data_IF_223925510582
#
_entry.id   IF_223925510582
#
_cell.length_a   1.000
_cell.length_b   1.000
_cell.length_c   1.000
_cell.angle_alpha   90.00
_cell.angle_beta   90.00
_cell.angle_gamma   90.00
#
_symmetry.space_group_name_H-M   'P 1'
#
loop_
_entity.id
_entity.type
_entity.pdbx_description
1 polymer ?
#
# COMPACT_ATOMS: atom_id res chain seq x y z
N UNK A 1 -37.28 -18.23 -1.16
CA UNK A 1 -36.42 -18.25 -1.96
C UNK A 1 -36.14 -18.65 -3.04
N UNK A 2 -35.69 -17.89 -3.90
CA UNK A 2 -33.75 -18.20 -3.90
C UNK A 2 -33.72 -16.28 -3.46
N UNK A 3 -32.40 -16.24 -2.86
CA UNK A 3 -30.68 -16.47 -3.25
C UNK A 3 -30.25 -15.35 -3.01
N UNK A 4 -30.13 -14.62 -2.07
CA UNK A 4 -28.74 -13.29 -2.77
C UNK A 4 -27.70 -13.84 -2.50
N UNK A 5 -27.23 -14.89 -3.92
CA UNK A 5 -25.78 -14.80 -3.51
C UNK A 5 -24.80 -13.55 -3.73
N UNK A 6 -23.93 -13.92 -2.57
CA UNK A 6 -22.59 -13.51 -2.64
C UNK A 6 -21.76 -12.31 -3.35
N UNK A 7 -21.69 -11.04 -2.04
CA UNK A 7 -20.78 -10.63 -2.11
C UNK A 7 -19.88 -9.78 -0.92
N UNK A 8 -19.86 -11.51 -0.20
CA UNK A 8 -18.33 -10.51 0.78
C UNK A 8 -17.15 -10.54 0.03
N UNK A 9 -16.93 -9.24 -0.30
CA UNK A 9 -15.73 -8.72 -0.82
C UNK A 9 -15.31 -8.73 0.86
N UNK A 10 -13.32 -9.22 0.81
CA UNK A 10 -12.64 -9.06 1.82
C UNK A 10 -13.15 -8.41 3.35
N UNK A 11 -13.78 -8.97 4.17
CA UNK A 11 -13.91 -7.61 4.89
C UNK A 11 -12.48 -7.41 5.68
N UNK A 12 -12.13 -6.51 6.15
CA UNK A 12 -10.85 -5.87 6.83
C UNK A 12 -11.00 -6.31 7.74
N UNK A 13 -10.50 -7.55 7.95
CA UNK A 13 -10.29 -8.47 9.72
C UNK A 13 -9.51 -7.89 10.52
N UNK A 14 -10.41 -7.51 11.59
CA UNK A 14 -10.53 -6.70 12.71
C UNK A 14 -8.84 -6.26 13.18
N UNK A 15 -7.99 -5.73 12.37
CA UNK A 15 -6.64 -5.16 13.27
C UNK A 15 -6.82 -3.67 12.16
N UNK A 16 -6.28 -2.74 13.28
CA UNK A 16 -5.95 -1.57 12.80
C UNK A 16 -5.25 -1.14 11.31
N UNK A 17 -6.05 -0.87 10.38
CA UNK A 17 -5.39 -0.46 9.25
C UNK A 17 -4.69 0.70 9.18
N UNK A 18 -3.50 1.02 8.97
CA UNK A 18 -2.90 2.08 8.83
C UNK A 18 -2.50 2.62 7.04
N UNK A 19 -3.23 4.24 7.23
CA UNK A 19 -2.94 4.38 5.81
C UNK A 19 -1.41 5.55 5.38
N UNK A 20 -0.62 5.06 4.37
CA UNK A 20 0.39 5.65 3.94
C UNK A 20 0.02 6.83 2.87
N UNK A 21 -0.27 7.82 2.49
CA UNK A 21 -0.01 8.52 1.22
C UNK A 21 1.11 8.48 0.96
N UNK A 22 1.84 8.38 -0.16
CA UNK A 22 3.01 8.29 -1.10
C UNK A 22 2.56 9.39 -1.89
N UNK A 23 3.66 10.13 -2.44
CA UNK A 23 2.96 11.36 -3.55
C UNK A 23 4.36 11.32 -4.26
N UNK A 24 5.04 11.97 -5.12
CA UNK A 24 5.58 12.55 -6.03
C UNK A 24 6.47 11.32 -6.76
N UNK A 25 7.55 11.76 -6.89
CA UNK A 25 8.07 10.56 -7.66
C UNK A 25 9.44 9.47 -6.98
N UNK A 26 9.17 8.49 -7.56
CA UNK A 26 9.49 7.27 -6.62
C UNK A 26 10.66 6.39 -7.80
N UNK A 27 12.10 6.90 -7.49
CA UNK A 27 12.82 6.35 -8.20
C UNK A 27 14.18 6.30 -7.33
N UNK A 28 15.60 5.92 -7.79
CA UNK A 28 16.08 5.17 -7.13
C UNK A 28 16.24 5.95 -5.59
N UNK A 29 16.86 7.66 -5.74
CA UNK A 29 16.81 8.61 -4.56
C UNK A 29 15.89 8.59 -3.57
N UNK A 30 14.74 8.28 -3.84
CA UNK A 30 13.35 8.19 -3.39
C UNK A 30 12.63 7.24 -2.43
N UNK A 31 13.40 6.09 -3.44
CA UNK A 31 12.48 4.74 -3.29
C UNK A 31 13.05 3.96 -2.20
N UNK A 32 13.95 4.20 -1.20
CA UNK A 32 14.66 4.52 0.43
C UNK A 32 13.84 4.43 1.14
N UNK A 33 13.20 6.04 1.26
CA UNK A 33 12.98 7.14 1.96
C UNK A 33 11.06 6.29 1.48
N UNK A 34 10.84 5.80 0.84
CA UNK A 34 9.02 5.21 0.61
C UNK A 34 9.14 4.37 1.50
N UNK A 35 10.20 3.32 1.54
CA UNK A 35 10.30 1.84 2.35
C UNK A 35 10.54 2.32 3.76
N UNK A 36 11.23 3.38 4.30
CA UNK A 36 11.82 3.63 5.53
C UNK A 36 10.35 4.10 5.96
N UNK A 37 9.47 5.16 5.61
CA UNK A 37 8.18 5.39 6.03
C UNK A 37 7.13 4.36 5.91
N UNK A 38 7.03 3.88 5.26
CA UNK A 38 5.97 1.88 5.17
C UNK A 38 6.59 1.53 6.56
N UNK A 39 7.86 1.06 6.68
CA UNK A 39 8.03 0.20 7.86
C UNK A 39 7.84 0.91 9.26
N UNK A 40 8.09 2.28 8.99
CA UNK A 40 7.64 3.63 10.33
C UNK A 40 6.30 3.16 10.74
N UNK A 41 5.50 3.84 10.08
CA UNK A 41 4.33 3.46 9.97
C UNK A 41 3.43 2.28 10.32
N UNK A 42 4.19 0.81 10.03
CA UNK A 42 3.86 -0.42 10.11
C UNK A 42 4.27 -0.55 12.20
N UNK A 43 4.91 0.26 12.34
CA UNK A 43 5.61 0.54 13.94
C UNK A 43 4.56 0.80 14.81
N UNK A 44 3.42 1.25 14.71
CA UNK A 44 1.69 1.94 15.46
C UNK A 44 1.88 0.23 16.13
N UNK A 45 0.97 0.60 17.37
CA UNK A 45 0.49 -1.24 18.05
C UNK A 45 -0.65 -1.16 17.51
N UNK A 46 -0.73 -2.56 16.95
CA UNK A 46 -2.24 -3.07 16.65
C UNK A 46 -2.28 -3.06 14.80
N UNK A 47 -1.51 -2.36 14.85
CA UNK A 47 -1.05 -2.18 12.76
C UNK A 47 -1.30 -3.61 12.09
N UNK A 48 -2.38 -4.43 11.70
CA UNK A 48 -2.53 -5.65 10.44
C UNK A 48 -2.55 -5.25 9.24
N UNK A 49 -2.66 -3.98 8.70
CA UNK A 49 -2.85 -3.53 7.73
C UNK A 49 -2.06 -2.63 7.19
N UNK A 50 -1.12 -2.28 6.38
CA UNK A 50 -0.58 -1.48 5.85
C UNK A 50 -1.15 -0.96 4.95
N UNK A 51 -1.84 0.29 4.06
CA UNK A 51 -2.53 0.33 2.90
C UNK A 51 -1.21 1.70 2.41
N UNK A 52 -0.48 1.83 1.36
CA UNK A 52 0.19 2.30 0.73
C UNK A 52 -0.37 3.08 -0.35
N UNK A 53 -1.03 4.08 -0.08
CA UNK A 53 -1.85 5.24 -1.22
C UNK A 53 -1.24 5.74 -2.44
N UNK A 54 -0.96 5.27 -3.66
CA UNK A 54 0.08 5.49 -4.46
C UNK A 54 -0.87 6.59 -5.61
N UNK A 55 -1.89 6.81 -4.95
CA UNK A 55 -2.66 8.05 -6.26
C UNK A 55 -2.10 9.74 -6.33
N UNK A 56 -1.52 9.78 -5.38
CA UNK A 56 -0.77 10.86 -5.81
C UNK A 56 0.92 10.81 -6.28
N UNK A 57 1.22 9.65 -6.99
CA UNK A 57 2.34 9.25 -7.42
C UNK A 57 2.45 9.42 -9.26
N UNK A 58 3.45 10.03 -9.41
CA UNK A 58 3.56 10.65 -10.95
C UNK A 58 4.67 9.73 -11.72
N UNK A 59 5.35 9.53 -11.03
CA UNK A 59 6.83 8.60 -11.89
C UNK A 59 6.80 7.08 -10.91
N UNK A 60 7.22 5.91 -11.07
CA UNK A 60 7.24 4.71 -10.63
C UNK A 60 8.93 3.96 -11.09
N UNK A 61 9.69 3.96 -10.55
CA UNK A 61 10.56 2.85 -11.59
C UNK A 61 10.69 1.48 -10.87
N UNK A 62 11.42 0.47 -11.57
CA UNK A 62 11.91 -0.82 -10.83
C UNK A 62 12.95 -0.59 -9.55
N UNK A 63 13.57 0.74 -9.30
CA UNK A 63 13.93 0.84 -7.79
C UNK A 63 12.70 0.95 -6.72
N UNK A 64 11.92 1.59 -6.91
CA UNK A 64 10.41 1.74 -6.30
C UNK A 64 10.05 0.36 -5.96
N UNK A 65 10.01 -0.22 -6.80
CA UNK A 65 9.20 -1.52 -7.08
C UNK A 65 10.44 -2.44 -6.22
N UNK A 66 11.26 -2.35 -6.38
CA UNK A 66 12.35 -3.14 -5.26
C UNK A 66 12.07 -2.77 -3.37
N UNK A 67 12.18 -1.44 -3.74
CA UNK A 67 12.19 -1.04 -2.66
C UNK A 67 10.80 -1.38 -1.54
N UNK A 68 9.34 -1.60 -2.81
CA UNK A 68 7.94 -1.75 -2.19
C UNK A 68 8.00 -3.13 -1.92
N UNK A 69 8.91 -4.24 -2.43
CA UNK A 69 8.97 -5.47 -2.19
C UNK A 69 9.44 -5.75 -0.55
N UNK A 70 10.44 -5.36 -0.79
CA UNK A 70 11.60 -4.81 0.40
C UNK A 70 10.50 -4.98 1.74
N UNK A 71 9.81 -3.65 1.76
CA UNK A 71 8.88 -3.44 2.67
C UNK A 71 7.99 -4.47 2.39
N UNK A 72 7.47 -5.06 1.78
CA UNK A 72 6.22 -6.14 1.69
C UNK A 72 6.88 -7.43 2.47
N UNK A 73 8.18 -7.66 2.34
CA UNK A 73 8.73 -8.96 3.27
C UNK A 73 9.14 -8.42 5.02
N UNK A 74 9.36 -7.17 5.06
CA UNK A 74 9.28 -7.28 6.36
C UNK A 74 8.60 -6.61 7.14
N UNK A 75 7.64 -6.49 6.76
CA UNK A 75 6.10 -5.93 7.29
C UNK A 75 5.58 -7.84 7.07
N UNK A 76 5.65 -8.49 6.00
CA UNK A 76 4.98 -9.85 6.37
C UNK A 76 5.80 -10.90 7.98
N UNK A 77 7.04 -9.98 7.74
CA UNK A 77 7.72 -10.81 9.00
C UNK A 77 7.43 -10.35 10.08
N UNK A 78 6.52 -9.47 10.28
CA UNK A 78 5.84 -8.55 11.19
C UNK A 78 4.30 -8.95 11.39
N UNK A 79 3.78 -9.80 10.99
CA UNK A 79 2.52 -10.20 10.38
C UNK A 79 1.83 -8.99 9.79
N UNK A 80 2.43 -7.71 9.33
CA UNK A 80 1.53 -6.34 8.86
C UNK A 80 1.30 -7.27 7.20
N UNK A 81 -0.05 -7.06 6.29
CA UNK A 81 -0.21 -7.19 5.35
C UNK A 81 -0.14 -5.75 4.95
N UNK A 82 0.73 -5.76 3.33
CA UNK A 82 1.12 -4.53 2.87
C UNK A 82 0.15 -4.31 1.96
N UNK A 83 -0.91 -3.27 1.31
CA UNK A 83 -2.05 -3.76 0.27
C UNK A 83 -2.08 -2.13 -0.42
N UNK A 84 -1.49 -2.10 -2.07
CA UNK A 84 -1.99 -1.02 -2.70
C UNK A 84 -2.74 -0.27 -2.93
N UNK A 85 -2.98 0.96 -2.10
CA UNK A 85 -4.18 1.89 -2.13
C UNK A 85 -3.88 2.70 -3.39
N UNK A 86 -5.12 2.61 -4.19
CA UNK A 86 -5.05 3.29 -5.81
C UNK A 86 -4.18 3.55 -6.16
N UNK A 87 -3.31 2.49 -6.65
CA UNK A 87 -2.02 2.61 -7.60
C UNK A 87 -2.36 3.36 -9.08
N UNK A 88 -1.31 4.41 -9.06
CA UNK A 88 -1.44 5.45 -10.25
C UNK A 88 -0.85 4.61 -11.87
N UNK A 89 -1.42 5.14 -12.90
CA UNK A 89 -0.76 4.42 -14.14
C UNK A 89 0.32 4.37 -14.08
N UNK A 90 1.55 5.10 -13.40
CA UNK A 90 3.23 4.76 -13.58
C UNK A 90 3.29 3.68 -12.62
N UNK A 91 2.67 3.93 -11.55
CA UNK A 91 3.10 2.25 -10.62
C UNK A 91 2.74 0.91 -11.22
N UNK A 92 1.29 1.07 -11.87
CA UNK A 92 0.84 -0.22 -12.33
C UNK A 92 1.27 -0.64 -13.98
N UNK A 93 1.71 0.04 -14.81
CA UNK A 93 2.78 0.16 -15.87
C UNK A 93 3.84 -0.27 -15.47
N UNK A 94 4.69 0.37 -14.55
CA UNK A 94 5.69 -0.86 -14.01
C UNK A 94 5.64 -1.80 -13.54
N UNK A 95 4.66 -2.13 -12.52
CA UNK A 95 4.41 -3.31 -12.07
C UNK A 95 4.05 -4.49 -13.12
N UNK A 96 3.06 -3.78 -13.97
CA UNK A 96 3.22 -5.13 -15.14
C UNK A 96 4.29 -5.33 -15.88
N UNK A 97 5.01 -3.97 -16.47
CA UNK A 97 6.36 -4.73 -17.18
C UNK A 97 7.17 -5.68 -16.45
N UNK A 98 7.30 -5.58 -15.43
CA UNK A 98 7.94 -6.52 -13.91
C UNK A 98 7.03 -8.50 -14.01
N UNK A 99 5.80 -8.24 -14.42
CA UNK A 99 5.07 -9.17 -14.51
C UNK A 99 4.60 -9.46 -12.80
N UNK A 100 4.87 -7.85 -11.81
CA UNK A 100 4.79 -8.09 -10.27
C UNK A 100 3.72 -7.46 -10.07
N UNK A 101 2.91 -7.07 -11.05
CA UNK A 101 0.77 -6.44 -10.25
C UNK A 101 0.29 -8.02 -9.49
N UNK A 102 0.11 -8.97 -9.68
CA UNK A 102 -0.64 -9.57 -8.96
C UNK A 102 0.14 -10.18 -7.92
N UNK A 103 1.39 -9.52 -7.43
CA UNK A 103 2.04 -10.06 -6.02
C UNK A 103 1.66 -8.60 -4.70
N UNK A 104 0.84 -8.20 -5.63
CA UNK A 104 0.27 -7.14 -4.21
C UNK A 104 -1.34 -6.92 -4.49
N UNK A 105 -1.55 -6.96 -3.10
CA UNK A 105 -3.12 -6.95 -3.04
C UNK A 105 -3.49 -5.47 -4.07
N UNK A 106 -4.20 -4.78 -4.48
CA UNK A 106 -4.97 -3.98 -4.82
C UNK A 106 -5.91 -3.52 -4.00
N UNK A 107 -6.52 -2.34 -3.21
CA UNK A 107 -7.61 -1.44 -2.62
C UNK A 107 -8.14 -0.47 -4.20
N UNK A 108 -9.09 -0.46 -4.91
CA UNK A 108 -9.36 0.58 -5.27
C UNK A 108 -9.57 1.74 -4.37
N UNK A 109 -8.77 3.12 -4.92
CA UNK A 109 -9.28 3.97 -4.26
C UNK A 109 -10.42 4.63 -3.32
N UNK A 110 -11.69 4.10 -4.17
CA UNK A 110 -13.02 4.12 -3.59
C UNK A 110 -12.75 3.47 -1.80
N UNK A 111 -11.96 2.59 -1.60
CA UNK A 111 -12.43 1.33 -0.80
C UNK A 111 -11.22 1.97 -0.04
N UNK A 112 -9.95 2.84 -0.17
CA UNK A 112 -9.16 3.28 0.78
C UNK A 112 -9.51 3.93 1.92
N UNK A 113 -9.74 3.40 3.35
CA UNK A 113 -9.99 4.14 4.33
C UNK A 113 -9.70 5.67 4.91
N UNK A 114 -10.21 6.41 4.46
CA UNK A 114 -9.56 7.62 4.76
C UNK A 114 -9.86 7.95 6.20
N UNK A 115 -8.53 7.68 6.84
CA UNK A 115 -7.76 7.92 7.61
C UNK A 115 -7.57 9.69 7.63
N UNK A 116 -7.98 10.30 8.49
CA UNK A 116 -7.83 11.99 8.83
C UNK A 116 -6.29 11.29 9.34
N UNK A 117 -5.31 11.19 9.16
CA UNK A 117 -3.97 11.80 10.12
C UNK A 117 -4.03 13.16 10.67
N UNK A 118 -3.75 13.16 12.02
CA UNK A 118 -3.21 13.99 12.75
C UNK A 118 -2.15 14.87 12.11
N UNK A 119 -2.66 16.47 11.51
CA UNK A 119 -1.28 16.38 11.11
C UNK A 119 -0.10 16.88 12.23
N UNK A 120 0.86 15.93 11.71
CA UNK A 120 2.10 16.10 12.20
C UNK A 120 3.14 17.48 12.18
N UNK A 121 2.53 18.87 12.93
CA UNK A 121 3.35 19.46 13.20
C UNK A 121 4.67 19.31 13.47
N UNK A 122 5.61 19.28 12.51
CA UNK A 122 7.52 20.01 12.78
C UNK A 122 8.32 18.95 13.12
#
# INVERSE_FOLDING_TARGET
MPGETGANGPQPDDGEAVVVAVRGEIDIATADDMRDRLLAAAGEPGCAVLIADFTGVDFFDASGVRALMAARRRLGARGVRLVLGGPSAAVLRTLEALDLAAEFPVLPVAQVPFIPRPALRR
#
